data_IF_666529021220
#
_entry.id   IF_666529021220
#
_cell.length_a   1.000
_cell.length_b   1.000
_cell.length_c   1.000
_cell.angle_alpha   90.00
_cell.angle_beta   90.00
_cell.angle_gamma   90.00
#
_symmetry.space_group_name_H-M   'P 1'
#
loop_
_entity.id
_entity.type
_entity.pdbx_description
1 polymer ?
#
# COMPACT_ATOMS: atom_id res chain seq x y z
N UNK A 1 -6.69 11.68 -12.28
CA UNK A 1 -7.05 13.29 -12.44
C UNK A 1 -7.75 14.15 -14.22
N UNK A 2 -6.93 13.55 -15.06
CA UNK A 2 -7.51 13.92 -16.07
C UNK A 2 -9.41 13.10 -16.74
N UNK A 3 -9.47 12.02 -16.48
CA UNK A 3 -11.01 11.65 -16.24
C UNK A 3 -11.97 12.39 -15.53
N UNK A 4 -11.30 12.92 -14.34
CA UNK A 4 -11.98 13.89 -13.04
C UNK A 4 -12.33 15.15 -13.74
N UNK A 5 -11.25 15.63 -14.82
CA UNK A 5 -11.30 16.78 -15.59
C UNK A 5 -12.31 16.95 -16.64
N UNK A 6 -12.75 15.44 -17.18
CA UNK A 6 -13.46 15.49 -18.56
C UNK A 6 -14.35 15.17 -17.89
N UNK A 7 -15.20 14.74 -16.63
CA UNK A 7 -16.75 14.78 -16.38
C UNK A 7 -16.47 16.25 -15.62
N UNK A 8 -15.68 16.93 -15.36
CA UNK A 8 -16.02 18.36 -14.52
C UNK A 8 -16.64 19.45 -15.85
N UNK A 9 -15.67 19.29 -16.88
CA UNK A 9 -15.93 20.02 -18.28
C UNK A 9 -17.40 19.60 -18.32
N UNK A 10 -18.33 18.85 -18.15
CA UNK A 10 -20.15 18.40 -18.61
C UNK A 10 -20.24 18.90 -17.25
N UNK A 11 -19.85 19.51 -16.06
CA UNK A 11 -21.17 20.05 -14.55
C UNK A 11 -21.28 21.32 -15.27
N UNK A 12 -22.61 21.52 -15.11
CA UNK A 12 -23.49 23.01 -15.33
C UNK A 12 -22.84 23.72 -13.87
N UNK A 13 -21.79 24.74 -14.55
CA UNK A 13 -21.62 25.56 -12.86
C UNK A 13 -21.05 27.06 -13.56
N UNK A 14 -21.07 28.48 -12.94
CA UNK A 14 -20.52 29.86 -13.24
C UNK A 14 -18.99 29.31 -13.77
N UNK A 15 -18.49 30.10 -14.30
CA UNK A 15 -17.08 30.53 -14.81
C UNK A 15 -16.27 30.01 -13.23
N UNK A 16 -16.59 31.20 -12.69
CA UNK A 16 -15.97 31.16 -10.90
C UNK A 16 -15.56 29.36 -10.41
N UNK A 17 -16.76 29.20 -10.19
CA UNK A 17 -17.34 27.65 -9.82
C UNK A 17 -16.45 26.69 -10.44
N UNK A 18 -16.36 26.50 -11.88
CA UNK A 18 -15.78 25.87 -12.86
C UNK A 18 -14.07 25.57 -12.54
N UNK A 19 -13.49 26.90 -12.58
CA UNK A 19 -12.08 27.19 -12.34
C UNK A 19 -11.51 27.11 -10.50
N UNK A 20 -12.50 27.27 -9.73
CA UNK A 20 -12.34 26.40 -8.21
C UNK A 20 -12.05 24.63 -8.30
N UNK A 21 -13.45 24.09 -9.46
CA UNK A 21 -13.06 22.78 -9.08
C UNK A 21 -12.18 22.33 -9.88
N UNK A 22 -11.67 23.07 -11.00
CA UNK A 22 -10.44 22.51 -11.42
C UNK A 22 -9.38 22.32 -10.83
N UNK A 23 -9.10 24.03 -9.68
CA UNK A 23 -8.08 24.12 -8.52
C UNK A 23 -8.44 22.61 -7.70
N UNK A 24 -9.46 22.90 -7.26
CA UNK A 24 -9.44 21.41 -6.14
C UNK A 24 -8.99 19.35 -7.12
N UNK A 25 -9.62 19.66 -8.07
CA UNK A 25 -9.39 18.26 -8.67
C UNK A 25 -7.59 18.41 -8.95
N UNK A 26 -6.91 19.17 -8.90
CA UNK A 26 -5.69 19.53 -9.02
C UNK A 26 -4.98 19.06 -7.82
N UNK A 27 -5.84 19.73 -6.96
CA UNK A 27 -4.93 19.75 -5.51
C UNK A 27 -5.35 17.83 -4.83
N UNK A 28 -6.08 17.31 -5.20
CA UNK A 28 -6.12 16.18 -5.16
C UNK A 28 -5.18 15.14 -5.12
N UNK A 29 -4.91 14.11 -3.50
CA UNK A 29 -4.35 13.44 -3.85
C UNK A 29 -4.15 12.03 -5.04
N UNK A 30 -3.20 11.27 -4.83
CA UNK A 30 -3.65 9.64 -5.39
C UNK A 30 -5.16 8.71 -5.03
N UNK A 31 -5.31 8.81 -4.08
CA UNK A 31 -6.17 8.56 -3.52
C UNK A 31 -7.69 8.89 -3.46
N UNK A 32 -7.54 10.33 -4.33
CA UNK A 32 -8.74 10.87 -4.17
C UNK A 32 -8.86 11.97 -3.41
N UNK A 33 -8.11 11.96 -2.18
CA UNK A 33 -8.85 12.82 -1.32
C UNK A 33 -8.10 14.17 -1.60
N UNK A 34 -8.49 15.12 -1.05
CA UNK A 34 -8.20 17.17 -0.70
C UNK A 34 -7.40 17.11 0.37
N UNK A 35 -6.34 17.05 0.34
CA UNK A 35 -5.35 17.02 1.83
C UNK A 35 -4.89 18.57 1.89
N UNK A 36 -5.50 19.57 0.77
CA UNK A 36 -5.18 20.91 0.87
C UNK A 36 -6.33 21.48 1.54
N UNK A 37 -6.63 22.45 2.93
CA UNK A 37 -7.46 23.40 2.95
C UNK A 37 -8.06 24.56 1.79
N UNK A 38 -9.38 24.96 2.03
CA UNK A 38 -9.55 25.41 1.21
C UNK A 38 -9.50 26.77 1.45
N UNK A 39 -8.91 27.52 2.69
CA UNK A 39 -8.34 28.62 3.07
C UNK A 39 -7.34 28.69 2.55
N UNK A 40 -6.41 27.73 1.86
CA UNK A 40 -5.41 27.74 1.73
C UNK A 40 -5.32 28.14 0.04
N UNK A 41 -6.38 26.90 -0.50
CA UNK A 41 -6.43 27.21 -1.84
C UNK A 41 -7.06 28.52 -2.28
N UNK A 42 -7.90 29.58 -1.46
CA UNK A 42 -7.90 30.72 -1.62
C UNK A 42 -6.96 31.49 -1.59
N UNK A 43 -5.59 31.31 -0.95
CA UNK A 43 -4.64 32.65 -0.79
C UNK A 43 -3.55 32.23 -1.92
N UNK A 44 -3.16 31.04 -2.52
CA UNK A 44 -1.91 30.49 -3.37
C UNK A 44 -2.75 31.04 -4.92
N UNK A 45 -3.76 31.31 -5.28
CA UNK A 45 -4.03 31.41 -6.76
C UNK A 45 -3.80 33.03 -7.30
N UNK A 46 -3.59 33.55 -8.10
CA UNK A 46 -3.36 34.90 -8.83
C UNK A 46 -5.11 35.40 -8.67
N UNK A 47 -6.02 34.68 -9.16
CA UNK A 47 -7.75 34.80 -9.01
C UNK A 47 -8.07 34.75 -7.52
N UNK A 48 -8.25 35.15 -6.98
CA UNK A 48 -9.42 35.54 -5.68
C UNK A 48 -10.57 34.67 -5.87
N UNK A 49 -10.63 33.27 -5.24
CA UNK A 49 -11.45 32.87 -5.04
C UNK A 49 -12.08 33.25 -4.07
N UNK A 50 -13.81 33.32 -4.09
CA UNK A 50 -14.29 32.86 -2.50
C UNK A 50 -14.10 31.59 -2.05
N UNK A 51 -14.88 31.80 -0.44
CA UNK A 51 -14.54 30.70 0.12
C UNK A 51 -15.44 29.62 -0.58
N UNK A 52 -16.63 30.76 -0.20
CA UNK A 52 -18.23 30.28 -0.84
C UNK A 52 -18.35 29.23 -2.58
N UNK A 53 -17.03 29.71 -3.10
CA UNK A 53 -17.27 29.16 -4.52
C UNK A 53 -16.48 28.05 -4.53
N UNK A 54 -15.70 28.01 -3.77
CA UNK A 54 -14.44 26.75 -3.49
C UNK A 54 -15.58 25.53 -2.67
N UNK A 55 -16.36 25.98 -1.81
CA UNK A 55 -17.28 25.08 -0.96
C UNK A 55 -18.15 24.63 -2.01
N UNK A 56 -18.90 25.43 -2.86
CA UNK A 56 -19.74 24.98 -3.91
C UNK A 56 -19.32 23.99 -4.98
N UNK A 57 -18.22 24.58 -5.30
CA UNK A 57 -17.26 23.19 -6.19
C UNK A 57 -16.63 22.02 -5.72
N UNK A 58 -16.32 22.11 -4.43
CA UNK A 58 -16.30 21.02 -3.76
C UNK A 58 -17.38 20.08 -3.73
N UNK A 59 -18.68 20.65 -3.33
CA UNK A 59 -20.06 19.61 -3.58
C UNK A 59 -20.29 19.13 -4.71
N UNK A 60 -19.58 19.82 -5.77
CA UNK A 60 -20.19 19.26 -7.05
C UNK A 60 -18.99 18.47 -7.33
N UNK A 61 -17.76 18.46 -7.21
CA UNK A 61 -16.47 17.58 -7.10
C UNK A 61 -16.83 16.13 -6.61
N UNK A 62 -17.34 16.90 -5.14
CA UNK A 62 -17.76 15.12 -4.62
C UNK A 62 -19.31 14.71 -5.40
N UNK A 63 -19.81 14.65 -5.85
CA UNK A 63 -20.56 14.21 -7.05
C UNK A 63 -19.98 13.54 -8.40
N UNK A 64 -18.97 14.18 -8.82
CA UNK A 64 -18.24 12.91 -9.80
C UNK A 64 -17.87 11.83 -9.18
N UNK A 65 -17.92 10.58 -10.72
CA UNK A 65 -17.31 9.06 -10.42
C UNK A 65 -15.92 8.83 -10.72
N UNK A 66 -15.37 7.99 -9.49
CA UNK A 66 -15.69 7.44 -8.23
C UNK A 66 -16.44 8.11 -7.35
N UNK A 67 -17.62 7.51 -6.79
CA UNK A 67 -18.30 8.46 -5.38
C UNK A 67 -16.96 8.22 -4.45
N UNK A 68 -16.81 9.76 -4.01
CA UNK A 68 -16.02 9.69 -2.37
C UNK A 68 -15.19 10.51 -2.91
N UNK A 69 -14.76 10.55 -3.98
CA UNK A 69 -13.71 11.79 -4.96
C UNK A 69 -13.89 13.03 -4.11
N UNK A 70 -12.77 13.48 -3.70
CA UNK A 70 -13.17 15.21 -2.84
C UNK A 70 -13.14 15.20 -1.51
N UNK A 71 -13.47 14.00 -0.75
CA UNK A 71 -13.13 14.23 0.74
C UNK A 71 -11.96 14.18 0.96
N UNK A 72 -12.21 15.56 2.42
CA UNK A 72 -11.45 15.48 3.06
C UNK A 72 -10.56 14.62 4.47
N UNK A 73 -11.50 13.32 4.47
CA UNK A 73 -10.83 12.91 5.36
C UNK A 73 -11.80 11.36 4.98
N UNK A 74 -11.20 10.23 5.73
CA UNK A 74 -12.03 8.59 5.70
C UNK A 74 -13.18 8.54 5.74
N UNK A 75 -13.73 9.71 7.15
CA UNK A 75 -14.92 9.84 7.50
C UNK A 75 -16.05 10.20 6.70
N UNK A 76 -15.45 11.45 6.07
CA UNK A 76 -16.32 12.19 5.19
C UNK A 76 -16.42 11.45 4.06
N UNK A 77 -15.27 10.12 3.29
CA UNK A 77 -15.34 10.27 2.27
C UNK A 77 -16.36 8.57 2.40
N UNK A 78 -16.59 7.85 3.79
CA UNK A 78 -17.58 6.90 3.53
C UNK A 78 -18.72 7.46 3.90
N UNK A 79 -19.00 8.69 4.20
CA UNK A 79 -20.25 9.36 4.23
C UNK A 79 -20.37 9.61 2.71
N UNK A 80 -20.10 10.05 2.16
CA UNK A 80 -20.31 10.27 0.48
C UNK A 80 -20.95 9.00 -0.38
N UNK A 81 -19.79 7.75 -0.61
CA UNK A 81 -19.87 6.69 -0.78
C UNK A 81 -21.49 6.11 -0.39
N UNK A 82 -21.80 6.21 1.49
CA UNK A 82 -23.11 5.25 1.61
C UNK A 82 -24.13 6.00 1.41
N UNK A 83 -24.17 7.50 0.87
CA UNK A 83 -25.17 8.34 0.75
C UNK A 83 -25.60 7.83 -0.92
N UNK A 84 -25.00 7.63 -1.59
CA UNK A 84 -24.65 6.80 -3.01
C UNK A 84 -25.45 5.71 -3.28
N UNK A 85 -24.71 4.91 -2.10
CA UNK A 85 -25.45 3.23 -1.95
C UNK A 85 -26.80 3.22 -2.35
N UNK A 86 -27.57 2.10 -3.00
CA UNK A 86 -28.35 1.84 -3.75
C UNK A 86 -29.31 1.50 -2.27
N UNK A 87 -28.65 0.59 -1.60
CA UNK A 87 -29.15 0.20 -0.06
C UNK A 87 -29.33 1.44 1.06
N UNK A 88 -30.47 0.69 1.56
CA UNK A 88 -30.15 2.33 2.89
C UNK A 88 -29.22 1.57 3.64
N UNK A 89 -28.26 2.48 4.00
CA UNK A 89 -27.39 2.71 5.16
C UNK A 89 -27.34 3.49 6.06
N UNK A 90 -28.71 4.24 6.58
CA UNK A 90 -28.93 5.00 7.23
C UNK A 90 -28.56 4.77 8.80
N UNK A 91 -28.11 3.46 9.30
CA UNK A 91 -27.78 3.24 10.50
C UNK A 91 -26.19 3.25 10.67
N UNK A 92 -25.39 2.40 9.25
CA UNK A 92 -23.93 2.54 8.99
C UNK A 92 -23.80 4.42 9.17
N UNK A 93 -24.50 5.14 8.51
CA UNK A 93 -24.38 6.48 8.80
C UNK A 93 -24.55 7.37 9.67
N UNK A 94 -25.37 6.98 10.39
CA UNK A 94 -25.28 6.86 12.14
C UNK A 94 -24.18 6.58 13.21
N UNK A 95 -23.84 5.27 12.82
CA UNK A 95 -22.68 5.37 13.56
C UNK A 95 -21.33 6.12 13.03
N UNK A 96 -20.77 6.48 11.66
CA UNK A 96 -19.67 7.39 11.23
C UNK A 96 -20.06 8.66 11.99
N UNK A 97 -20.86 9.00 11.92
CA UNK A 97 -21.36 10.51 12.33
C UNK A 97 -21.31 10.91 13.72
N UNK A 98 -22.25 9.51 14.72
CA UNK A 98 -21.82 9.68 16.04
C UNK A 98 -21.42 8.92 16.77
N UNK A 99 -20.75 7.97 16.36
CA UNK A 99 -19.70 6.99 17.18
C UNK A 99 -18.39 6.82 16.32
N UNK A 100 -18.00 7.36 15.70
CA UNK A 100 -16.38 7.80 15.01
C UNK A 100 -15.67 7.27 15.96
N UNK A 101 -15.59 7.35 16.58
CA UNK A 101 -14.19 7.61 17.65
C UNK A 101 -14.23 5.92 18.06
N UNK A 102 -15.31 5.60 18.48
CA UNK A 102 -16.05 4.49 19.51
C UNK A 102 -15.10 3.29 18.32
N UNK A 103 -16.24 3.77 17.16
CA UNK A 103 -15.42 2.78 16.01
C UNK A 103 -14.15 2.60 15.94
N UNK A 104 -13.04 3.79 15.63
CA UNK A 104 -11.77 3.98 14.99
C UNK A 104 -11.51 2.74 16.58
N UNK A 105 -11.45 2.93 18.00
CA UNK A 105 -11.24 2.34 19.07
C UNK A 105 -11.85 0.70 18.75
N UNK A 106 -12.82 0.25 18.11
CA UNK A 106 -13.04 -1.12 18.31
C UNK A 106 -14.21 -1.20 19.17
N UNK A 107 -14.74 -0.10 19.93
CA UNK A 107 -15.67 -0.26 21.23
C UNK A 107 -17.02 -0.70 20.58
N UNK A 108 -17.10 -1.53 19.99
CA UNK A 108 -18.60 -2.11 19.66
C UNK A 108 -19.45 -2.28 20.19
N UNK A 109 -19.42 -3.16 21.74
CA UNK A 109 -20.70 -3.21 22.87
C UNK A 109 -20.97 -1.50 23.18
N UNK A 110 -20.29 -0.64 23.07
CA UNK A 110 -20.45 0.67 23.86
C UNK A 110 -21.28 1.21 22.41
N UNK A 111 -21.44 1.11 21.07
CA UNK A 111 -21.63 1.84 20.30
C UNK A 111 -23.48 1.22 19.93
N UNK A 112 -23.56 -0.49 19.84
CA UNK A 112 -24.67 -1.25 20.24
C UNK A 112 -25.45 -0.57 21.82
N UNK A 113 -24.71 -0.57 22.68
CA UNK A 113 -25.75 0.25 23.85
C UNK A 113 -25.84 1.53 23.46
N UNK A 114 -25.45 2.66 23.03
CA UNK A 114 -25.78 3.62 22.39
C UNK A 114 -27.01 3.65 21.62
N UNK A 115 -26.87 2.91 20.68
CA UNK A 115 -27.81 3.02 19.78
C UNK A 115 -28.71 2.04 19.90
N UNK A 116 -28.99 1.43 21.07
CA UNK A 116 -30.05 0.77 21.60
C UNK A 116 -29.98 -0.69 20.63
N UNK A 117 -29.45 -0.83 20.27
CA UNK A 117 -29.33 -1.91 19.02
C UNK A 117 -28.19 -3.51 19.40
N UNK A 118 -28.74 -4.24 18.81
CA UNK A 118 -27.57 -5.45 19.05
C UNK A 118 -26.19 -5.76 18.56
N UNK A 119 -25.72 -6.15 19.29
CA UNK A 119 -24.38 -6.23 19.13
C UNK A 119 -24.12 -6.80 17.41
N UNK A 120 -24.90 -7.92 17.39
CA UNK A 120 -24.75 -8.69 15.75
C UNK A 120 -24.64 -7.42 14.78
N UNK A 121 -26.74 -6.39 15.22
CA UNK A 121 -26.56 -5.60 14.07
C UNK A 121 -25.63 -4.48 14.21
N UNK A 122 -24.43 -4.31 14.63
CA UNK A 122 -23.42 -2.97 14.48
C UNK A 122 -22.27 -4.38 13.88
N UNK A 123 -22.27 -5.68 13.77
CA UNK A 123 -20.88 -6.24 13.08
C UNK A 123 -21.46 -6.30 12.11
N UNK A 124 -22.67 -6.77 11.48
CA UNK A 124 -23.24 -6.62 10.36
C UNK A 124 -23.20 -4.85 9.46
N UNK A 125 -23.35 -4.16 10.23
CA UNK A 125 -23.41 -2.62 9.73
C UNK A 125 -21.61 -2.39 9.40
N UNK A 126 -20.76 -2.83 10.09
CA UNK A 126 -19.54 -2.69 9.89
C UNK A 126 -18.78 -3.80 8.15
N UNK A 127 -19.96 -4.98 8.75
CA UNK A 127 -19.08 -5.58 7.24
C UNK A 127 -19.41 -5.04 6.01
N UNK A 128 -20.81 -4.87 6.34
CA UNK A 128 -21.11 -3.97 4.82
C UNK A 128 -20.31 -2.60 4.50
N UNK A 129 -19.87 -1.58 5.81
CA UNK A 129 -18.92 -0.69 5.23
C UNK A 129 -17.47 -1.15 5.18
N UNK A 130 -16.85 -2.70 5.17
CA UNK A 130 -15.87 -3.11 4.96
C UNK A 130 -15.93 -2.96 3.11
N UNK A 131 -16.85 -3.41 2.59
CA UNK A 131 -17.20 -3.20 1.30
C UNK A 131 -17.05 -1.79 0.41
N UNK A 132 -16.57 -0.90 1.03
CA UNK A 132 -16.72 0.52 0.49
C UNK A 132 -15.64 0.63 0.54
N UNK A 133 -15.15 1.33 -0.86
CA UNK A 133 -13.52 1.53 -1.20
C UNK A 133 -13.22 2.60 -0.65
N UNK A 134 -11.93 2.87 0.09
CA UNK A 134 -11.13 3.66 0.67
C UNK A 134 -10.34 4.85 0.28
N UNK A 135 -10.60 4.34 -1.54
CA UNK A 135 -9.11 4.79 -2.02
C UNK A 135 -9.58 5.37 -3.56
N UNK A 136 -10.96 5.75 -3.67
CA UNK A 136 -11.38 6.00 -5.00
C UNK A 136 -10.54 6.50 -6.49
N UNK A 137 -9.42 7.00 -5.60
CA UNK A 137 -8.75 7.55 -6.86
C UNK A 137 -7.86 6.81 -7.70
N UNK A 138 -7.91 6.16 -6.62
CA UNK A 138 -6.79 4.64 -7.55
C UNK A 138 -7.37 3.58 -8.81
N UNK A 139 -8.86 3.92 -8.53
CA UNK A 139 -9.96 3.94 -9.58
C UNK A 139 -10.08 4.17 -10.84
N UNK A 140 -9.01 5.11 -10.80
CA UNK A 140 -9.11 6.49 -12.49
C UNK A 140 -7.86 6.25 -12.48
N UNK A 141 -6.69 6.54 -11.12
CA UNK A 141 -5.13 6.31 -11.52
C UNK A 141 -4.70 4.72 -12.06
N UNK A 142 -3.55 5.12 -13.13
CA UNK A 142 -2.98 4.13 -13.80
C UNK A 142 -2.22 2.96 -12.07
N UNK A 143 -2.77 2.17 -11.80
CA UNK A 143 -1.66 1.51 -10.85
C UNK A 143 -0.79 1.10 -11.56
N UNK A 144 0.40 1.94 -11.51
CA UNK A 144 2.16 1.77 -11.46
C UNK A 144 2.19 0.95 -10.27
N UNK A 145 1.59 -0.44 -9.92
CA UNK A 145 2.17 -1.50 -9.29
C UNK A 145 3.25 -1.42 -10.07
N UNK A 146 4.14 -1.81 -9.33
CA UNK A 146 5.47 -1.71 -9.18
C UNK A 146 5.42 -3.17 -8.84
N UNK A 147 5.83 -4.31 -9.81
CA UNK A 147 5.74 -5.58 -9.14
C UNK A 147 7.10 -5.53 -7.88
N UNK A 148 5.86 -6.35 -7.20
CA UNK A 148 6.92 -6.63 -5.95
C UNK A 148 7.80 -8.11 -5.66
N UNK A 149 8.98 -8.01 -6.31
CA UNK A 149 9.36 -9.39 -6.50
C UNK A 149 9.97 -9.63 -4.97
N UNK A 150 9.21 -11.12 -4.96
CA UNK A 150 9.47 -11.89 -3.92
C UNK A 150 10.90 -12.24 -3.28
N UNK A 151 11.58 -11.76 -2.52
CA UNK A 151 12.64 -12.38 -1.98
C UNK A 151 12.87 -13.61 -1.61
N UNK A 152 11.45 -14.52 -1.11
CA UNK A 152 11.19 -15.68 -0.69
C UNK A 152 9.81 -16.66 -0.98
N UNK A 153 10.03 -16.93 -1.67
CA UNK A 153 8.91 -17.97 -1.61
C UNK A 153 8.31 -19.54 -0.99
N UNK A 154 7.40 -19.33 0.00
CA UNK A 154 6.89 -20.61 0.50
C UNK A 154 6.12 -21.64 -0.42
N UNK A 155 6.57 -22.63 -0.79
CA UNK A 155 6.06 -24.08 -1.30
C UNK A 155 5.78 -25.32 -0.72
N UNK A 156 4.69 -26.17 -0.99
CA UNK A 156 4.22 -26.83 -0.19
C UNK A 156 5.03 -28.13 0.08
N UNK A 157 5.56 -28.80 0.75
CA UNK A 157 6.81 -29.61 0.87
C UNK A 157 5.76 -31.22 0.60
N UNK A 158 6.50 -32.12 0.21
CA UNK A 158 5.87 -33.14 0.19
C UNK A 158 5.64 -34.33 0.95
N UNK A 159 6.40 -33.85 2.27
CA UNK A 159 5.71 -34.30 3.62
C UNK A 159 4.58 -33.97 4.40
N UNK A 160 3.81 -33.17 3.36
CA UNK A 160 2.74 -32.23 4.19
C UNK A 160 3.02 -30.72 4.77
N UNK A 161 4.37 -30.22 4.95
CA UNK A 161 4.65 -29.27 5.47
C UNK A 161 4.60 -27.93 4.43
N UNK A 162 5.75 -27.10 5.01
CA UNK A 162 6.40 -26.29 4.16
C UNK A 162 7.64 -25.84 3.95
N UNK A 163 7.85 -25.38 2.87
CA UNK A 163 9.55 -25.07 2.65
C UNK A 163 9.75 -23.91 2.03
N UNK A 164 10.36 -23.04 2.60
CA UNK A 164 10.71 -21.66 2.57
C UNK A 164 12.15 -21.90 0.93
N UNK A 165 11.81 -21.07 -0.14
CA UNK A 165 12.44 -21.42 -1.15
C UNK A 165 13.39 -19.99 -1.17
N UNK A 166 14.60 -19.60 -1.35
CA UNK A 166 14.73 -18.27 -1.96
C UNK A 166 14.79 -18.07 -3.26
N UNK A 167 13.94 -17.16 -3.44
CA UNK A 167 13.32 -16.68 -5.05
C UNK A 167 14.83 -16.43 -5.56
N UNK A 168 15.06 -17.00 -7.08
CA UNK A 168 16.03 -16.65 -8.11
C UNK A 168 15.99 -14.59 -7.94
N UNK A 169 16.58 -13.94 -7.12
CA UNK A 169 16.45 -12.82 -7.14
C UNK A 169 18.13 -12.63 -8.17
N UNK A 170 18.20 -11.45 -9.25
CA UNK A 170 19.25 -10.95 -10.11
C UNK A 170 20.75 -10.96 -9.90
N UNK A 171 21.13 -11.88 -8.96
CA UNK A 171 22.61 -12.13 -8.36
C UNK A 171 23.22 -12.84 -9.33
N UNK A 172 23.71 -12.24 -10.28
CA UNK A 172 24.46 -12.81 -11.70
C UNK A 172 25.71 -14.31 -10.52
N UNK A 173 25.53 -15.41 -11.32
CA UNK A 173 26.14 -16.46 -10.74
C UNK A 173 27.70 -16.05 -11.00
N UNK A 174 28.43 -15.35 -9.61
CA UNK A 174 30.06 -14.60 -9.75
C UNK A 174 30.55 -16.19 -10.10
N UNK A 175 31.22 -16.03 -10.69
CA UNK A 175 32.60 -17.56 -10.77
C UNK A 175 34.39 -16.71 -10.93
N UNK A 176 35.24 -16.87 -10.18
CA UNK A 176 36.05 -16.42 -10.75
C UNK A 176 36.78 -17.28 -12.11
N UNK A 177 37.11 -16.63 -13.51
CA UNK A 177 37.70 -16.69 -14.45
C UNK A 177 38.91 -18.25 -14.25
N UNK A 178 38.56 -19.19 -14.55
CA UNK A 178 39.72 -20.59 -14.50
C UNK A 178 41.31 -19.97 -15.16
N UNK A 179 41.22 -18.88 -16.38
CA UNK A 179 42.39 -18.41 -16.38
C UNK A 179 43.05 -18.17 -15.60
N UNK A 180 42.69 -16.61 -15.04
CA UNK A 180 43.26 -16.18 -13.69
C UNK A 180 43.69 -16.90 -12.47
N UNK A 181 42.76 -18.11 -12.27
CA UNK A 181 43.07 -19.22 -11.30
C UNK A 181 44.59 -19.99 -11.74
N UNK A 182 44.79 -20.47 -13.33
CA UNK A 182 45.77 -20.92 -13.92
C UNK A 182 46.74 -20.07 -14.11
N UNK A 183 46.60 -18.72 -14.33
CA UNK A 183 48.02 -17.79 -14.39
C UNK A 183 48.21 -17.52 -12.85
N UNK A 184 48.08 -17.57 -11.49
CA UNK A 184 48.01 -17.38 -10.55
C UNK A 184 49.20 -18.10 -10.30
N UNK A 185 49.08 -19.88 -10.19
CA UNK A 185 49.33 -21.11 -10.12
C UNK A 185 51.04 -21.10 -11.01
N UNK A 186 51.20 -20.37 -11.86
CA UNK A 186 52.01 -20.44 -12.81
C UNK A 186 53.29 -19.71 -12.46
N UNK A 187 54.43 -20.73 -12.61
CA UNK A 187 55.51 -20.28 -11.97
C UNK A 187 56.15 -19.39 -12.82
N UNK A 188 56.04 -19.18 -14.05
CA UNK A 188 56.93 -18.30 -15.26
C UNK A 188 56.39 -16.89 -15.29
N UNK A 189 55.57 -16.54 -14.44
CA UNK A 189 54.97 -15.37 -14.14
C UNK A 189 55.87 -14.45 -13.22
N UNK A 190 55.73 -13.02 -13.65
CA UNK A 190 56.71 -12.23 -13.24
C UNK A 190 55.85 -12.18 -11.38
N UNK A 191 56.73 -12.06 -10.21
CA UNK A 191 56.23 -12.55 -8.83
C UNK A 191 55.23 -11.16 -8.51
N UNK A 192 55.32 -10.07 -8.75
CA UNK A 192 54.80 -9.28 -8.50
C UNK A 192 53.27 -9.30 -9.53
N UNK A 193 53.06 -9.37 -10.57
CA UNK A 193 52.20 -10.06 -11.41
C UNK A 193 51.10 -11.23 -10.50
N UNK A 194 51.86 -12.09 -10.42
CA UNK A 194 51.04 -13.48 -9.11
C UNK A 194 51.08 -13.16 -7.75
N UNK A 195 51.56 -12.06 -7.24
CA UNK A 195 51.17 -11.93 -5.99
C UNK A 195 49.74 -10.89 -6.24
N UNK A 196 50.01 -9.84 -7.35
CA UNK A 196 48.78 -9.24 -7.69
C UNK A 196 47.15 -10.05 -8.02
N UNK A 197 47.54 -11.02 -8.48
CA UNK A 197 46.03 -12.01 -9.05
C UNK A 197 45.77 -12.81 -7.36
N UNK A 198 46.56 -13.60 -7.03
CA UNK A 198 46.75 -14.04 -5.51
C UNK A 198 45.45 -13.57 -5.00
N UNK A 199 45.79 -11.70 -4.63
CA UNK A 199 45.14 -10.98 -4.06
C UNK A 199 43.88 -10.95 -4.44
N UNK A 200 43.82 -10.26 -5.64
CA UNK A 200 42.28 -10.19 -6.16
C UNK A 200 41.30 -11.84 -5.67
N UNK A 201 41.65 -12.95 -6.56
CA UNK A 201 41.18 -13.86 -5.75
C UNK A 201 40.87 -14.33 -4.61
N UNK A 202 41.69 -14.15 -3.58
CA UNK A 202 41.62 -14.30 -2.61
C UNK A 202 40.30 -13.44 -1.89
N UNK A 203 40.25 -11.82 -2.37
CA UNK A 203 38.94 -11.58 -2.01
C UNK A 203 38.10 -11.63 -2.63
N UNK A 204 37.72 -11.57 -4.00
CA UNK A 204 37.00 -12.44 -5.03
C UNK A 204 36.07 -13.67 -4.06
N UNK A 205 36.77 -14.59 -3.61
CA UNK A 205 36.76 -15.80 -3.06
C UNK A 205 35.89 -15.51 -1.59
N UNK A 206 36.45 -14.62 -0.91
CA UNK A 206 36.07 -13.80 0.36
C UNK A 206 34.59 -13.50 0.17
N UNK A 207 34.34 -12.42 -0.53
CA UNK A 207 32.80 -11.82 -1.17
C UNK A 207 32.00 -13.21 -1.24
N UNK A 208 32.35 -13.70 -2.47
CA UNK A 208 31.34 -15.01 -2.73
C UNK A 208 31.15 -16.09 -1.65
N UNK A 209 31.80 -16.31 -0.91
CA UNK A 209 31.56 -16.97 0.06
C UNK A 209 30.90 -16.15 1.16
N UNK A 210 30.86 -14.90 1.48
CA UNK A 210 29.80 -13.93 2.00
C UNK A 210 28.56 -13.59 1.34
N UNK A 211 28.78 -13.62 0.15
CA UNK A 211 27.13 -13.85 -0.70
C UNK A 211 26.40 -15.20 0.09
N UNK A 212 27.41 -16.46 -0.44
CA UNK A 212 27.00 -17.79 0.08
C UNK A 212 25.90 -17.78 1.34
N UNK A 213 27.10 -17.30 2.67
CA UNK A 213 26.83 -17.25 3.64
C UNK A 213 25.49 -16.47 4.12
N UNK A 214 25.42 -15.14 3.38
CA UNK A 214 24.12 -14.06 3.69
C UNK A 214 23.02 -15.32 3.59
N UNK A 215 22.56 -15.67 2.13
CA UNK A 215 21.68 -16.48 1.49
C UNK A 215 21.80 -18.06 2.29
N UNK A 216 22.61 -18.48 2.89
CA UNK A 216 22.21 -19.99 3.86
C UNK A 216 21.43 -19.17 5.07
N UNK A 217 22.30 -17.70 5.35
CA UNK A 217 21.20 -17.17 6.37
C UNK A 217 20.02 -16.75 6.54
N UNK A 218 19.66 -16.51 5.49
CA UNK A 218 18.42 -16.06 5.01
C UNK A 218 17.30 -17.07 4.80
N UNK A 219 17.44 -17.64 4.15
CA UNK A 219 16.99 -19.09 3.99
C UNK A 219 16.66 -19.84 5.50
N UNK A 220 17.68 -20.16 6.61
CA UNK A 220 17.43 -20.74 7.81
C UNK A 220 16.43 -20.03 8.61
N UNK A 221 16.26 -18.47 8.63
CA UNK A 221 15.65 -17.82 9.31
C UNK A 221 14.25 -17.94 8.57
N UNK A 222 14.02 -17.76 7.22
CA UNK A 222 13.06 -17.75 6.70
C UNK A 222 11.84 -19.56 7.06
N UNK A 223 12.78 -20.45 6.80
CA UNK A 223 12.31 -21.49 7.57
C UNK A 223 11.82 -21.74 9.35
N UNK A 224 12.67 -21.35 9.71
CA UNK A 224 12.33 -21.06 11.42
C UNK A 224 10.79 -20.09 11.69
N UNK A 225 10.87 -19.25 10.50
CA UNK A 225 9.59 -18.30 10.37
C UNK A 225 8.51 -19.09 9.77
N UNK A 226 8.75 -19.44 8.22
CA UNK A 226 7.69 -20.30 8.30
C UNK A 226 7.27 -21.81 9.13
N UNK A 227 8.50 -22.21 9.45
CA UNK A 227 7.81 -23.94 10.67
C UNK A 227 6.96 -23.07 11.66
N UNK A 228 7.02 -21.97 12.53
CA UNK A 228 6.59 -20.75 13.64
C UNK A 228 5.41 -20.73 12.65
N UNK A 229 5.13 -20.16 11.65
CA UNK A 229 3.51 -19.86 11.56
C UNK A 229 3.05 -20.85 10.78
N UNK A 230 3.23 -22.22 10.66
CA UNK A 230 2.70 -23.33 10.26
C UNK A 230 0.96 -22.96 9.98
N UNK A 231 0.37 -22.58 11.66
CA UNK A 231 -1.00 -22.70 11.24
C UNK A 231 -1.60 -21.25 10.19
N UNK A 232 -0.63 -20.11 9.83
CA UNK A 232 -0.90 -19.29 9.39
C UNK A 232 -1.20 -19.85 7.73
N UNK A 233 -0.09 -20.56 7.10
CA UNK A 233 0.00 -21.03 5.90
C UNK A 233 -1.42 -22.39 5.93
N UNK A 234 -1.98 -23.05 6.85
CA UNK A 234 -2.93 -24.46 6.75
C UNK A 234 -3.94 -23.48 6.79
N UNK A 235 -4.16 -22.46 7.68
CA UNK A 235 -5.51 -21.75 7.77
C UNK A 235 -6.17 -20.60 7.66
N UNK A 236 -4.88 -19.92 7.32
CA UNK A 236 -5.16 -18.10 6.75
C UNK A 236 -4.75 -17.35 8.03
N UNK A 237 -4.85 -15.67 7.23
CA UNK A 237 -4.51 -15.52 8.12
C UNK A 237 -5.00 -14.83 9.25
N UNK A 238 -5.85 -15.35 9.92
CA UNK A 238 -6.68 -15.22 11.44
C UNK A 238 -6.00 -15.82 12.14
N UNK A 239 -4.85 -16.66 12.04
CA UNK A 239 -4.30 -17.65 12.72
C UNK A 239 -2.65 -17.16 12.58
N UNK A 240 -1.94 -15.67 12.34
CA UNK A 240 -0.59 -15.43 12.47
C UNK A 240 -0.39 -15.08 14.00
N UNK A 241 0.49 -15.58 14.83
CA UNK A 241 0.70 -15.83 15.73
C UNK A 241 1.81 -14.44 15.77
N UNK A 242 2.00 -13.63 16.69
CA UNK A 242 3.37 -12.84 16.85
C UNK A 242 4.57 -13.49 17.07
N UNK A 243 4.89 -12.95 16.35
CA UNK A 243 6.99 -13.33 17.12
C UNK A 243 7.50 -12.05 17.15
N UNK A 244 7.66 -11.80 18.60
CA UNK A 244 8.98 -10.85 19.11
C UNK A 244 10.19 -11.00 18.64
N UNK A 245 10.68 -10.17 18.15
CA UNK A 245 11.78 -10.40 17.92
C UNK A 245 13.15 -9.96 19.39
N UNK A 246 12.86 -10.91 20.12
CA UNK A 246 14.27 -11.24 21.37
C UNK A 246 15.74 -11.33 21.16
#
# INVERSE_FOLDING_TARGET
QDALKEQWRLVEASDEVKAAGELIIESLDEKGYLTVRLEQLCQNDKQSFSIEHLEEALRLVQQLDPPGVGARDVRECLLIQMRQFPEDMSFEIEIVQKHWQELLENRLPQIAKKMNSSLEQVKRAIERMSKIDLSPGLQIGRNDNYPITADIVVEPDENGGFRAVLAETDLPNLRVNRFYQQMAKNRCIDEKTRQFLQKNIRSAQWFMDAIAQRRQTLQKVAQAIVDYQRDFFEKGPLYLKPLPMS
#
